data_IF_987406185858
#
_entry.id   IF_987406185858
#
_cell.length_a   1.000
_cell.length_b   1.000
_cell.length_c   1.000
_cell.angle_alpha   90.00
_cell.angle_beta   90.00
_cell.angle_gamma   90.00
#
_symmetry.space_group_name_H-M   'P 1'
#
loop_
_entity.id
_entity.type
_entity.pdbx_description
1 polymer ?
#
# COMPACT_ATOMS: atom_id res chain seq x y z
N UNK A 1 25.73 27.02 35.83
CA UNK A 1 26.08 27.51 34.24
C UNK A 1 25.03 25.90 33.49
N UNK A 2 23.72 26.23 33.36
CA UNK A 2 22.78 25.12 32.65
C UNK A 2 22.50 25.96 31.25
N UNK A 3 22.83 24.80 30.13
CA UNK A 3 22.17 25.17 28.88
C UNK A 3 21.91 23.89 28.37
N UNK A 4 20.27 23.81 28.45
CA UNK A 4 19.78 22.35 27.71
C UNK A 4 18.44 23.16 27.12
N UNK A 5 18.70 22.56 25.94
CA UNK A 5 17.70 23.70 24.52
C UNK A 5 16.59 22.69 24.73
N UNK A 6 15.30 22.45 25.27
CA UNK A 6 14.41 21.70 24.66
C UNK A 6 13.80 21.96 23.68
N UNK A 7 13.51 21.78 22.43
CA UNK A 7 12.74 22.49 21.47
C UNK A 7 11.43 22.34 21.26
N UNK A 8 10.62 23.18 21.51
CA UNK A 8 8.94 23.18 21.82
C UNK A 8 8.79 22.62 20.58
N UNK A 9 7.83 21.24 20.88
CA UNK A 9 6.74 20.84 20.21
C UNK A 9 5.65 21.96 19.92
N UNK A 10 5.40 22.50 18.85
CA UNK A 10 4.23 23.28 18.70
C UNK A 10 3.07 21.95 18.46
N UNK A 11 2.26 22.52 18.83
CA UNK A 11 0.67 21.54 19.08
C UNK A 11 0.03 22.26 17.63
N UNK A 12 0.27 21.92 16.97
CA UNK A 12 -0.59 22.11 15.58
C UNK A 12 -1.88 21.12 15.54
N UNK A 13 -3.36 22.00 15.82
CA UNK A 13 -4.18 21.76 15.78
C UNK A 13 -4.81 20.76 15.05
N UNK A 14 -5.47 19.96 14.97
CA UNK A 14 -6.04 18.64 13.79
C UNK A 14 -7.53 19.87 13.43
N UNK A 15 -7.07 19.80 12.10
CA UNK A 15 -7.95 20.33 10.82
C UNK A 15 -8.16 19.48 9.77
N UNK A 16 -8.82 18.13 9.78
CA UNK A 16 -9.87 17.67 8.58
C UNK A 16 -10.14 16.64 9.19
N UNK A 17 -11.67 16.72 9.90
CA UNK A 17 -12.63 16.04 9.98
C UNK A 17 -13.58 16.39 8.72
N UNK A 18 -13.60 15.51 7.68
CA UNK A 18 -14.09 15.57 6.72
C UNK A 18 -13.92 15.19 5.79
N UNK A 19 -14.85 13.95 4.99
CA UNK A 19 -14.54 12.52 4.98
C UNK A 19 -13.48 11.48 5.35
N UNK A 20 -14.17 10.66 5.48
CA UNK A 20 -13.29 9.33 6.63
C UNK A 20 -11.68 9.39 6.44
N UNK A 21 -10.68 9.46 7.39
CA UNK A 21 -9.52 9.89 7.19
C UNK A 21 -8.67 9.09 6.52
N UNK A 22 -7.23 9.45 6.10
CA UNK A 22 -6.48 8.41 5.09
C UNK A 22 -6.35 7.19 5.46
N UNK A 23 -6.11 7.13 6.56
CA UNK A 23 -6.39 5.04 7.18
C UNK A 23 -7.43 4.70 6.31
N UNK A 24 -8.93 5.35 6.31
CA UNK A 24 -10.11 4.59 5.96
C UNK A 24 -9.83 4.66 4.28
N UNK A 25 -9.18 5.58 3.52
CA UNK A 25 -8.84 5.73 2.24
C UNK A 25 -8.14 4.51 1.91
N UNK A 26 -7.22 4.17 2.61
CA UNK A 26 -6.80 2.58 2.55
C UNK A 26 -7.40 1.89 2.98
N UNK A 27 -7.83 1.35 4.05
CA UNK A 27 -9.20 0.06 4.39
C UNK A 27 -9.69 0.03 3.26
N UNK A 28 -10.44 1.15 2.53
CA UNK A 28 -11.06 0.85 1.46
C UNK A 28 -10.93 0.67 0.35
N UNK A 29 -9.38 1.00 0.29
CA UNK A 29 -8.31 0.48 -1.25
C UNK A 29 -8.16 -1.33 -1.10
N UNK A 30 -7.83 -1.50 0.14
CA UNK A 30 -7.63 -3.32 0.11
C UNK A 30 -9.23 -4.25 0.32
N UNK A 31 -10.21 -3.59 0.50
CA UNK A 31 -11.36 -4.22 0.03
C UNK A 31 -11.15 -3.89 -1.18
N UNK A 32 -11.49 -3.23 -1.84
CA UNK A 32 -11.60 -2.86 -3.14
C UNK A 32 -10.35 -3.57 -4.26
N UNK A 33 -9.38 -3.64 -4.09
CA UNK A 33 -7.96 -4.77 -4.55
C UNK A 33 -8.79 -6.30 -4.40
N UNK A 34 -9.21 -6.50 -3.01
CA UNK A 34 -9.05 -8.26 -2.82
C UNK A 34 -10.87 -8.27 -3.68
N UNK A 35 -11.58 -7.47 -3.90
CA UNK A 35 -12.94 -7.51 -4.50
C UNK A 35 -12.58 -7.24 -6.04
N UNK A 36 -11.26 -6.99 -6.53
CA UNK A 36 -11.80 -6.58 -8.60
C UNK A 36 -12.27 -5.68 -8.36
N UNK A 37 -12.57 -4.56 -7.53
CA UNK A 37 -13.33 -3.30 -7.82
C UNK A 37 -12.14 -2.38 -8.10
N UNK A 38 -12.18 -2.45 -9.62
CA UNK A 38 -11.27 -1.39 -9.84
C UNK A 38 -12.25 0.24 -10.41
N UNK A 39 -13.12 0.03 -10.10
CA UNK A 39 -13.90 1.11 -10.32
C UNK A 39 -14.00 2.08 -8.80
N UNK A 40 -13.57 1.41 -7.65
CA UNK A 40 -13.22 2.05 -6.41
C UNK A 40 -12.09 2.31 -6.23
N UNK A 41 -11.45 1.68 -6.93
CA UNK A 41 -9.65 1.79 -7.06
C UNK A 41 -9.53 3.07 -7.94
N UNK A 42 -10.18 3.06 -9.08
CA UNK A 42 -9.86 4.08 -9.83
C UNK A 42 -10.12 5.46 -9.13
N UNK A 43 -11.51 5.44 -8.54
CA UNK A 43 -12.06 6.59 -7.48
C UNK A 43 -11.03 7.24 -6.24
N UNK A 44 -10.25 5.88 -5.69
CA UNK A 44 -9.35 6.48 -4.67
C UNK A 44 -7.90 6.52 -4.75
N UNK A 45 -7.22 6.28 -6.16
CA UNK A 45 -5.82 6.43 -6.23
C UNK A 45 -5.97 7.51 -7.07
N UNK A 46 -5.27 8.70 -6.85
CA UNK A 46 -4.63 9.70 -7.95
C UNK A 46 -4.12 8.99 -9.47
N UNK A 47 -4.55 10.06 -10.72
CA UNK A 47 -4.34 9.58 -12.04
C UNK A 47 -3.04 9.05 -12.16
N UNK A 48 -2.17 10.34 -11.44
CA UNK A 48 -0.64 10.33 -11.46
C UNK A 48 -0.05 8.88 -10.37
N UNK A 49 -0.73 8.45 -9.97
CA UNK A 49 -0.68 7.79 -8.51
C UNK A 49 1.13 6.50 -8.98
N UNK A 50 2.32 6.60 -8.14
CA UNK A 50 3.11 5.74 -8.17
C UNK A 50 2.75 4.39 -7.06
N UNK A 51 3.42 3.66 -7.30
CA UNK A 51 3.29 2.33 -6.59
C UNK A 51 4.64 1.41 -7.27
N UNK A 52 5.87 1.56 -5.97
CA UNK A 52 7.13 0.61 -5.72
C UNK A 52 6.49 -0.69 -5.18
N UNK A 53 6.80 -1.69 -6.26
CA UNK A 53 7.01 -2.96 -5.45
C UNK A 53 8.79 -3.53 -5.68
N UNK A 54 9.35 -3.61 -4.42
CA UNK A 54 10.40 -4.47 -4.16
C UNK A 54 10.66 -6.09 -4.89
N UNK A 55 12.28 -6.16 -4.52
CA UNK A 55 12.72 -7.32 -5.24
C UNK A 55 12.97 -7.21 -7.03
N UNK A 56 13.59 -8.36 -7.40
CA UNK A 56 14.47 -8.49 -8.49
C UNK A 56 13.61 -9.40 -9.53
N UNK A 57 12.52 -9.64 -9.52
CA UNK A 57 11.61 -10.80 -10.38
C UNK A 57 11.08 -9.64 -11.39
N UNK A 58 10.48 -10.14 -11.96
CA UNK A 58 10.05 -9.61 -13.38
C UNK A 58 8.39 -8.80 -12.56
N UNK A 59 8.15 -9.41 -11.41
CA UNK A 59 6.77 -8.08 -10.69
C UNK A 59 7.00 -6.66 -10.31
N UNK A 60 8.38 -6.68 -9.84
CA UNK A 60 9.29 -5.90 -9.12
C UNK A 60 9.43 -4.42 -10.13
N UNK A 61 9.69 -3.39 -9.17
CA UNK A 61 10.32 -1.69 -9.67
C UNK A 61 9.11 -0.64 -9.32
N UNK A 62 8.80 0.36 -10.17
CA UNK A 62 8.24 1.41 -9.83
C UNK A 62 6.74 1.61 -11.24
N UNK A 63 5.80 1.68 -10.76
CA UNK A 63 4.58 1.69 -11.93
C UNK A 63 4.07 3.28 -11.71
N UNK A 64 3.81 4.04 -12.67
CA UNK A 64 3.10 5.40 -12.63
C UNK A 64 2.34 5.32 -13.54
N UNK A 65 1.27 5.96 -13.09
CA UNK A 65 -0.24 6.10 -13.51
C UNK A 65 -1.30 5.16 -13.34
N UNK A 66 -2.31 5.36 -12.84
CA UNK A 66 -3.30 4.47 -12.83
C UNK A 66 -2.71 3.46 -13.71
N UNK A 67 -2.87 3.35 -15.07
CA UNK A 67 -3.07 2.38 -16.02
C UNK A 67 -1.68 1.32 -15.87
N UNK A 68 -0.73 1.60 -15.37
CA UNK A 68 0.66 1.08 -15.20
C UNK A 68 0.46 0.02 -13.71
N UNK A 69 -0.35 1.00 -12.53
CA UNK A 69 -0.54 0.51 -11.75
C UNK A 69 -1.70 -0.82 -11.54
N UNK A 70 -2.89 -0.60 -12.28
CA UNK A 70 -3.76 -1.50 -12.15
C UNK A 70 -3.53 -2.89 -13.10
N UNK A 71 -2.22 -2.38 -14.16
CA UNK A 71 -2.02 -3.29 -15.17
C UNK A 71 -1.10 -4.45 -14.04
N UNK A 72 -0.05 -3.89 -12.93
CA UNK A 72 0.62 -4.82 -12.27
C UNK A 72 -0.66 -5.52 -10.90
N UNK A 73 -1.38 -4.71 -10.71
CA UNK A 73 -2.33 -5.43 -9.84
C UNK A 73 -3.08 -6.48 -10.47
N UNK A 74 -3.36 -6.13 -11.43
CA UNK A 74 -4.20 -7.36 -12.76
C UNK A 74 -3.02 -8.87 -12.83
N UNK A 75 -1.44 -8.12 -12.57
CA UNK A 75 -0.32 -9.64 -12.36
C UNK A 75 -0.48 -10.28 -11.25
N UNK A 76 -1.04 -9.37 -10.33
CA UNK A 76 -1.42 -10.36 -8.81
C UNK A 76 -2.38 -11.11 -8.84
N UNK A 77 -3.27 -10.90 -9.26
CA UNK A 77 -4.60 -11.44 -9.55
C UNK A 77 -4.47 -12.82 -10.82
N UNK A 78 -4.19 -12.03 -11.76
CA UNK A 78 -3.98 -12.94 -12.70
C UNK A 78 -2.82 -13.69 -13.25
N UNK A 79 -2.00 -13.96 -13.02
CA UNK A 79 -0.66 -14.98 -12.29
C UNK A 79 -0.85 -15.90 -11.11
N UNK A 80 -1.64 -15.95 -10.13
CA UNK A 80 -2.53 -16.38 -8.99
C UNK A 80 -3.37 -17.05 -9.66
N UNK A 81 -3.89 -17.17 -10.72
CA UNK A 81 -5.47 -17.67 -10.77
C UNK A 81 -6.69 -17.09 -9.87
N UNK A 82 -6.17 -15.64 -9.57
CA UNK A 82 -7.33 -14.85 -8.76
C UNK A 82 -7.42 -15.41 -6.83
N UNK A 83 -5.80 -15.89 -6.93
CA UNK A 83 -5.49 -16.37 -5.39
C UNK A 83 -5.14 -15.29 -4.27
N UNK A 84 -4.69 -14.82 -4.71
CA UNK A 84 -3.89 -13.47 -4.38
C UNK A 84 -4.67 -12.85 -3.55
N UNK A 85 -4.42 -12.51 -2.06
CA UNK A 85 -5.13 -12.12 -0.79
C UNK A 85 -3.99 -10.71 -0.84
N UNK A 86 -4.66 -9.63 -0.38
CA UNK A 86 -3.99 -8.84 0.70
C UNK A 86 -4.61 -8.84 1.92
N UNK A 87 -4.11 -9.50 2.65
CA UNK A 87 -5.47 -9.89 4.17
C UNK A 87 -5.07 -8.32 5.36
N UNK A 88 -5.48 -7.43 5.02
CA UNK A 88 -4.92 -5.96 6.13
C UNK A 88 -5.22 -6.45 7.77
N UNK A 89 -3.98 -6.44 7.95
CA UNK A 89 -3.90 -6.30 9.60
C UNK A 89 -4.58 -5.66 10.49
N UNK A 90 -3.41 -4.37 10.25
CA UNK A 90 -3.71 -3.10 10.92
C UNK A 90 -3.32 -1.97 9.86
N UNK A 91 -3.60 -0.67 10.55
CA UNK A 91 -3.33 0.08 9.66
C UNK A 91 -3.43 1.51 10.88
N UNK A 92 -1.91 2.05 10.10
CA UNK A 92 -1.35 3.03 11.13
C UNK A 92 -1.56 4.38 10.46
N UNK A 93 -1.71 5.51 11.14
CA UNK A 93 -1.88 6.90 10.06
C UNK A 93 -1.41 7.82 11.49
N UNK A 94 -0.02 8.82 10.79
CA UNK A 94 0.80 9.68 11.63
C UNK A 94 0.01 10.77 11.26
N UNK A 95 0.20 12.23 12.77
CA UNK A 95 -0.62 13.37 12.65
C UNK A 95 -0.36 14.30 11.36
N UNK A 96 0.96 13.64 10.16
CA UNK A 96 1.19 14.34 8.87
C UNK A 96 0.37 14.01 7.43
N UNK A 97 -0.70 12.97 8.47
CA UNK A 97 -1.14 12.55 7.27
C UNK A 97 -0.91 10.99 6.53
N UNK A 98 0.56 10.52 6.87
CA UNK A 98 1.01 9.28 6.48
C UNK A 98 0.19 8.36 6.49
N UNK A 99 0.16 7.01 5.91
CA UNK A 99 -0.59 5.89 6.61
C UNK A 99 0.70 5.42 6.12
N UNK A 100 0.36 3.73 7.37
CA UNK A 100 1.18 2.64 7.00
C UNK A 100 -0.05 1.53 7.09
N UNK A 101 -0.23 0.53 6.05
CA UNK A 101 -1.24 -0.95 6.23
C UNK A 101 -0.35 -1.84 6.14
N UNK A 102 -0.09 -2.66 7.26
CA UNK A 102 0.49 -4.04 8.05
C UNK A 102 -0.79 -4.76 7.25
N UNK A 103 -0.27 -5.84 6.47
CA UNK A 103 -0.69 -6.69 5.47
C UNK A 103 0.11 -8.09 5.61
N UNK A 104 -0.89 -9.49 5.21
CA UNK A 104 -0.35 -10.34 5.01
C UNK A 104 -0.68 -10.92 3.43
N UNK A 105 0.03 -11.22 2.28
CA UNK A 105 -0.05 -11.16 1.39
C UNK A 105 0.00 -13.10 0.90
N UNK A 106 -1.31 -13.81 0.81
CA UNK A 106 -1.10 -15.31 0.33
C UNK A 106 -1.68 -15.54 -1.17
N UNK A 107 -1.48 -16.56 -1.62
CA UNK A 107 -1.82 -17.03 -3.07
C UNK A 107 -0.96 -18.15 -3.59
N UNK A 108 -1.27 -18.80 -4.58
CA UNK A 108 -1.03 -19.77 -5.71
C UNK A 108 -0.49 -19.47 -6.87
N UNK A 109 0.83 -19.91 -6.95
CA UNK A 109 1.41 -19.95 -8.59
C UNK A 109 2.34 -20.77 -8.72
N UNK A 110 2.07 -21.40 -10.31
CA UNK A 110 2.90 -22.44 -10.44
C UNK A 110 3.26 -23.92 -9.52
N UNK A 111 2.18 -24.19 -8.68
CA UNK A 111 2.58 -25.30 -7.44
C UNK A 111 3.25 -24.48 -6.26
N UNK A 112 3.50 -23.18 -6.11
CA UNK A 112 4.21 -22.77 -4.94
C UNK A 112 3.01 -21.58 -4.18
N UNK A 113 3.40 -21.80 -3.06
CA UNK A 113 2.74 -20.77 -2.13
C UNK A 113 2.89 -19.89 -1.48
N UNK A 114 2.16 -18.40 -1.73
CA UNK A 114 3.14 -17.19 -1.04
C UNK A 114 2.15 -17.16 0.38
N UNK A 115 3.48 -16.73 0.94
CA UNK A 115 2.65 -16.43 2.54
C UNK A 115 3.78 -15.20 3.47
N UNK A 116 3.23 -14.11 3.35
CA UNK A 116 4.24 -12.98 3.76
C UNK A 116 3.59 -11.86 4.19
N UNK A 117 4.48 -11.70 5.19
CA UNK A 117 4.10 -10.05 5.73
C UNK A 117 4.34 -8.98 5.04
N UNK A 118 4.00 -7.78 4.84
CA UNK A 118 4.26 -6.70 3.78
C UNK A 118 3.41 -5.32 4.80
N UNK A 119 4.14 -4.44 4.67
CA UNK A 119 4.23 -3.09 5.50
C UNK A 119 3.73 -1.85 4.09
N UNK A 120 2.60 -1.43 3.82
CA UNK A 120 2.96 -0.71 2.23
C UNK A 120 2.90 1.15 3.52
N UNK A 121 3.72 1.68 2.73
CA UNK A 121 3.86 3.10 3.42
C UNK A 121 2.78 3.84 2.04
N UNK A 122 1.95 4.60 2.48
CA UNK A 122 1.07 5.11 1.69
C UNK A 122 1.30 6.71 1.50
N UNK A 123 1.30 7.65 0.51
CA UNK A 123 0.83 8.61 0.76
C UNK A 123 -0.14 9.53 0.06
N UNK A 124 -1.27 10.04 0.37
CA UNK A 124 -2.49 10.50 0.25
C UNK A 124 -3.01 11.79 0.14
N UNK A 125 -3.51 12.94 -0.87
CA UNK A 125 -3.45 13.84 -1.43
C UNK A 125 -4.60 14.28 -1.68
N UNK A 126 -5.40 15.26 -1.06
CA UNK A 126 -6.61 15.63 -1.67
C UNK A 126 -7.59 14.52 -1.80
N UNK A 127 -8.00 13.76 -0.72
CA UNK A 127 -8.34 12.51 -0.60
C UNK A 127 -7.97 11.64 -1.26
N UNK A 128 -6.89 11.58 -1.74
CA UNK A 128 -6.84 10.32 -3.20
C UNK A 128 -5.48 9.92 -2.64
N UNK A 129 -5.11 8.24 -2.63
CA UNK A 129 -3.90 7.84 -2.94
C UNK A 129 -3.16 8.07 -4.06
N UNK A 130 -1.62 8.97 -3.83
CA UNK A 130 -0.21 9.21 -4.56
C UNK A 130 0.38 8.37 -4.94
N UNK A 131 0.57 7.73 -3.35
CA UNK A 131 1.73 6.69 -3.84
C UNK A 131 1.23 5.39 -2.70
N UNK A 132 2.05 4.42 -2.96
CA UNK A 132 2.36 3.26 -2.21
C UNK A 132 3.54 2.30 -2.48
N UNK A 133 4.37 1.94 -1.66
CA UNK A 133 5.33 1.95 -1.35
C UNK A 133 5.80 0.17 -0.60
N UNK A 134 5.63 -0.81 -1.72
CA UNK A 134 5.62 -2.35 -0.14
C UNK A 134 7.08 -2.27 0.01
N UNK A 135 6.99 -3.17 1.56
CA UNK A 135 8.21 -3.68 2.40
C UNK A 135 7.53 -5.31 2.76
N UNK A 136 8.38 -5.34 1.91
CA UNK A 136 8.48 -7.29 2.29
C UNK A 136 9.15 -8.02 3.92
N UNK A 137 8.43 -8.20 4.73
CA UNK A 137 9.39 -8.33 5.75
C UNK A 137 10.21 -9.75 4.85
N UNK A 138 9.81 -10.81 4.21
CA UNK A 138 10.81 -11.67 3.61
C UNK A 138 11.13 -11.48 2.17
N UNK A 139 11.38 -10.86 1.71
CA UNK A 139 11.49 -10.31 0.67
C UNK A 139 12.65 -11.26 -0.39
N UNK A 140 13.13 -12.56 0.14
CA UNK A 140 13.33 -13.74 -0.37
C UNK A 140 12.20 -14.50 -0.64
N UNK A 141 11.36 -14.63 -0.02
CA UNK A 141 10.36 -15.36 -0.49
C UNK A 141 9.31 -15.12 -1.08
N UNK A 142 8.81 -13.62 -1.14
CA UNK A 142 8.37 -12.74 -2.01
C UNK A 142 8.88 -13.02 -3.94
N UNK A 143 10.24 -13.04 -4.01
CA UNK A 143 10.63 -13.21 -5.11
C UNK A 143 11.22 -14.54 -5.79
N UNK A 144 11.09 -15.81 -4.47
CA UNK A 144 10.93 -16.73 -4.60
C UNK A 144 9.80 -17.10 -5.74
N UNK A 145 8.37 -16.51 -5.46
CA UNK A 145 7.11 -16.93 -5.53
C UNK A 145 6.92 -16.40 -7.07
N UNK A 146 8.19 -15.30 -7.38
CA UNK A 146 7.29 -14.47 -8.10
C UNK A 146 8.51 -14.95 -9.67
N UNK A 147 9.35 -15.71 -9.06
CA UNK A 147 10.59 -16.60 -9.83
C UNK A 147 9.74 -17.45 -10.98
#
# INVERSE_FOLDING_TARGET
>A
MNMTTAAAVGNRTASAAAMGGNAELVRRGYAAFNAADIDTLTRIMDKDVSWHTPGRTSIGGTRKGQQDVFAQFGRYGGETGGTFRATLLDVYESDDGGVVGLHRNTGERNGKRLDVLCCIVFEAKDGRIVSGREHFFDLYAWDAFWA
#
